data_IF_804717525703
#
_entry.id   IF_804717525703
#
_cell.length_a   1.000
_cell.length_b   1.000
_cell.length_c   1.000
_cell.angle_alpha   90.00
_cell.angle_beta   90.00
_cell.angle_gamma   90.00
#
_symmetry.space_group_name_H-M   'P 1'
#
loop_
_entity.id
_entity.type
_entity.pdbx_description
1 polymer ?
#
# COMPACT_ATOMS: atom_id res chain seq x y z
N UNK A 1 -11.53 1.41 22.97
CA UNK A 1 -10.68 2.86 22.74
C UNK A 1 -10.31 2.82 21.00
N UNK A 2 -10.47 3.89 21.08
CA UNK A 2 -10.24 4.21 19.92
C UNK A 2 -9.42 4.97 19.08
N UNK A 3 -8.45 4.33 18.80
CA UNK A 3 -7.18 4.93 18.00
C UNK A 3 -7.47 5.05 16.34
N UNK A 4 -8.13 5.60 16.18
CA UNK A 4 -8.76 5.57 14.57
C UNK A 4 -9.36 6.65 13.72
N UNK A 5 -8.45 8.00 14.55
CA UNK A 5 -8.88 9.41 13.75
C UNK A 5 -7.77 10.10 13.80
N UNK A 6 -6.65 10.18 15.06
CA UNK A 6 -5.91 10.92 15.00
C UNK A 6 -4.83 10.58 14.68
N UNK A 7 -3.92 9.18 14.49
CA UNK A 7 -2.95 8.48 14.11
C UNK A 7 -2.82 8.76 12.93
N UNK A 8 -4.09 8.07 11.56
CA UNK A 8 -3.74 8.04 10.63
C UNK A 8 -3.59 9.74 9.76
N UNK A 9 -4.30 10.60 10.41
CA UNK A 9 -4.02 11.94 10.18
C UNK A 9 -2.76 12.67 10.33
N UNK A 10 -2.43 12.52 11.29
CA UNK A 10 -1.00 12.36 11.84
C UNK A 10 0.62 12.03 11.21
N UNK A 11 -0.13 10.96 10.41
CA UNK A 11 1.26 9.82 9.05
C UNK A 11 0.59 10.33 7.86
N UNK A 12 -0.23 10.62 7.52
CA UNK A 12 -1.10 10.63 5.85
C UNK A 12 0.10 11.53 5.20
N UNK A 13 0.33 12.83 5.43
CA UNK A 13 0.61 13.66 5.27
C UNK A 13 2.24 13.08 4.72
N UNK A 14 3.12 12.50 5.64
CA UNK A 14 4.86 12.03 5.54
C UNK A 14 4.70 11.20 4.73
N UNK A 15 3.26 10.30 5.10
CA UNK A 15 3.59 9.15 4.01
C UNK A 15 3.50 9.78 2.91
N UNK A 16 2.49 9.87 2.40
CA UNK A 16 2.34 10.70 1.21
C UNK A 16 3.62 11.29 0.38
N UNK A 17 3.81 12.17 1.38
CA UNK A 17 5.19 12.98 0.66
C UNK A 17 6.43 11.65 0.23
N UNK A 18 6.41 10.88 1.52
CA UNK A 18 7.10 9.71 1.07
C UNK A 18 7.38 8.95 0.05
N UNK A 19 6.09 8.28 -0.40
CA UNK A 19 5.26 7.72 -1.17
C UNK A 19 5.45 8.81 -2.80
N UNK A 20 6.13 9.69 -3.36
CA UNK A 20 5.46 10.69 -4.22
C UNK A 20 7.60 10.62 -4.55
N UNK A 21 8.21 11.31 -3.56
CA UNK A 21 9.80 11.26 -3.90
C UNK A 21 9.82 9.79 -3.80
N UNK A 22 9.91 8.48 -3.61
CA UNK A 22 10.15 7.52 -3.87
C UNK A 22 9.23 6.90 -5.27
N UNK A 23 8.46 7.37 -6.07
CA UNK A 23 8.12 7.42 -7.33
C UNK A 23 8.77 8.13 -8.01
N UNK A 24 9.07 9.31 -8.03
CA UNK A 24 10.21 10.68 -8.56
C UNK A 24 11.11 9.56 -8.77
N UNK A 25 12.01 8.85 -8.15
CA UNK A 25 13.67 8.07 -7.88
C UNK A 25 12.77 6.52 -8.65
N UNK A 26 11.76 6.12 -8.62
CA UNK A 26 11.90 4.96 -9.06
C UNK A 26 10.42 5.10 -10.06
N UNK A 27 10.77 5.68 -11.25
CA UNK A 27 9.72 5.89 -12.65
C UNK A 27 8.81 4.88 -13.15
N UNK A 28 8.12 4.41 -12.95
CA UNK A 28 6.72 3.21 -13.46
C UNK A 28 5.96 4.14 -13.52
N UNK A 29 5.31 3.95 -15.10
CA UNK A 29 4.02 4.08 -15.17
C UNK A 29 2.51 3.86 -14.49
N UNK A 30 3.04 2.21 -14.44
CA UNK A 30 2.08 1.44 -13.94
C UNK A 30 1.75 1.95 -12.18
N UNK A 31 2.84 2.11 -11.71
CA UNK A 31 2.68 2.96 -9.74
C UNK A 31 1.93 4.62 -9.89
N UNK A 32 1.05 4.86 -8.95
CA UNK A 32 0.56 6.01 -8.73
C UNK A 32 0.09 6.31 -6.86
N UNK A 33 0.52 7.44 -6.91
CA UNK A 33 0.51 7.76 -5.44
C UNK A 33 -1.86 7.40 -5.11
N UNK A 34 -1.73 7.31 -4.16
CA UNK A 34 -3.49 7.27 -3.35
C UNK A 34 -2.67 8.17 -2.66
N UNK A 35 -3.50 9.45 -2.10
CA UNK A 35 -3.90 10.14 -1.42
C UNK A 35 -4.72 10.72 -0.72
N UNK A 36 -4.44 11.24 0.64
CA UNK A 36 -6.21 11.11 1.27
C UNK A 36 -6.91 12.37 0.62
N UNK A 37 -8.05 12.48 0.76
CA UNK A 37 -8.65 13.78 0.16
C UNK A 37 -10.53 13.47 0.43
N UNK A 38 -11.28 14.50 0.76
CA UNK A 38 -12.22 15.09 1.49
C UNK A 38 -12.96 13.83 1.84
N UNK A 39 -13.24 13.01 0.72
CA UNK A 39 -14.43 11.65 0.37
C UNK A 39 -13.36 10.22 0.57
N UNK A 40 -12.11 10.29 0.76
CA UNK A 40 -11.30 9.03 0.71
C UNK A 40 -10.11 9.30 1.87
N UNK A 41 -9.70 9.15 3.15
CA UNK A 41 -9.10 9.34 4.00
C UNK A 41 -7.66 8.13 3.68
N UNK A 42 -7.93 7.39 2.72
CA UNK A 42 -6.66 6.55 2.35
C UNK A 42 -5.23 6.96 1.68
N UNK A 43 -4.22 6.66 2.25
CA UNK A 43 -2.93 6.59 1.72
C UNK A 43 -2.18 5.29 1.26
N UNK A 44 -1.64 5.64 0.49
CA UNK A 44 -0.75 4.47 -0.31
C UNK A 44 -0.33 4.27 -1.92
N UNK A 45 0.06 2.97 -2.40
CA UNK A 45 0.08 3.11 -4.02
C UNK A 45 -1.13 2.21 -4.67
N UNK A 46 -1.13 2.81 -5.80
CA UNK A 46 -2.35 1.89 -6.65
C UNK A 46 -0.58 1.51 -7.68
N UNK A 47 -1.10 -0.08 -8.18
CA UNK A 47 -0.62 -0.47 -9.01
C UNK A 47 -0.89 -1.50 -10.09
N UNK A 48 -0.65 -0.71 -11.22
CA UNK A 48 -1.49 -1.85 -12.75
C UNK A 48 -0.39 -3.07 -12.72
N UNK A 49 -0.79 -4.30 -12.79
CA UNK A 49 0.28 -4.88 -13.09
C UNK A 49 -0.52 -6.73 -13.00
N UNK A 50 0.19 -7.71 -14.07
CA UNK A 50 -0.15 -8.95 -13.99
C UNK A 50 0.66 -9.81 -13.56
N UNK A 51 2.05 -8.90 -13.34
CA UNK A 51 3.62 -9.82 -12.59
C UNK A 51 3.71 -9.82 -11.76
N UNK A 52 4.07 -10.61 -10.74
CA UNK A 52 4.12 -10.76 -9.12
C UNK A 52 5.67 -10.29 -9.18
N UNK A 53 6.61 -10.30 -9.94
CA UNK A 53 7.63 -9.42 -9.40
C UNK A 53 7.59 -8.12 -9.67
N UNK A 54 6.45 -7.49 -9.95
CA UNK A 54 6.33 -5.86 -9.86
C UNK A 54 5.54 -5.92 -8.44
N UNK A 55 5.42 -6.48 -7.83
CA UNK A 55 4.74 -6.40 -6.29
C UNK A 55 6.09 -6.10 -4.94
N UNK A 56 7.10 -6.49 -5.38
CA UNK A 56 8.06 -6.36 -4.43
C UNK A 56 8.99 -5.48 -3.79
N UNK A 57 8.97 -4.87 -5.01
CA UNK A 57 9.49 -3.28 -4.49
C UNK A 57 8.88 -2.49 -3.59
N UNK A 58 7.61 -2.16 -4.57
CA UNK A 58 6.24 -2.09 -3.55
C UNK A 58 6.21 -1.83 -2.15
N UNK A 59 5.76 -3.69 -2.09
CA UNK A 59 5.08 -3.74 -1.07
C UNK A 59 6.22 -3.94 0.12
N UNK A 60 7.67 -3.80 -0.29
CA UNK A 60 8.72 -3.74 0.81
C UNK A 60 9.05 -2.24 1.13
N UNK A 61 8.95 -1.33 0.10
CA UNK A 61 9.10 -0.15 0.40
C UNK A 61 8.05 0.64 1.69
N UNK A 62 6.70 -0.04 1.31
CA UNK A 62 5.29 0.18 2.25
C UNK A 62 5.44 -0.61 3.73
N UNK A 63 6.18 -1.50 3.69
CA UNK A 63 6.53 -2.21 4.72
C UNK A 63 7.68 -1.94 5.45
N UNK A 64 8.74 -0.66 4.82
CA UNK A 64 9.53 0.04 5.19
C UNK A 64 8.83 1.28 6.07
N UNK A 65 7.49 2.08 5.76
CA UNK A 65 7.38 3.27 6.05
C UNK A 65 6.14 2.75 6.80
N UNK A 66 5.66 1.45 7.44
CA UNK A 66 4.76 0.83 7.96
C UNK A 66 5.46 0.75 9.47
N UNK A 67 7.03 -0.01 9.81
CA UNK A 67 7.90 0.24 10.75
C UNK A 67 8.27 1.68 11.14
N UNK A 68 8.86 2.82 10.47
CA UNK A 68 8.91 4.06 10.61
C UNK A 68 8.03 4.77 11.30
N UNK A 69 6.38 4.56 10.80
CA UNK A 69 5.60 5.27 11.47
C UNK A 69 4.63 3.96 12.29
N UNK A 70 4.62 3.17 12.73
CA UNK A 70 4.20 2.36 13.65
C UNK A 70 2.36 1.92 13.13
N UNK A 71 2.57 1.78 11.66
CA UNK A 71 1.61 1.69 10.85
C UNK A 71 0.82 0.21 10.43
N UNK A 72 -0.23 -0.05 9.88
CA UNK A 72 -0.41 -0.84 9.09
C UNK A 72 -0.90 -0.79 7.53
N UNK A 73 -0.70 -1.26 6.86
CA UNK A 73 -1.06 -1.43 5.26
C UNK A 73 -1.76 -2.62 5.00
N UNK A 74 -2.53 -2.80 3.98
CA UNK A 74 -3.42 -3.48 3.70
C UNK A 74 -3.08 -3.52 2.19
N UNK A 75 -2.55 -4.90 1.66
CA UNK A 75 -2.77 -4.92 0.18
C UNK A 75 -4.24 -5.07 -0.43
N UNK A 76 -4.63 -4.67 -1.55
CA UNK A 76 -6.31 -4.88 -2.10
C UNK A 76 -6.52 -4.72 -3.64
N UNK A 77 -7.13 -5.29 -3.77
CA UNK A 77 -7.97 -5.83 -5.36
C UNK A 77 -8.52 -5.03 -5.82
N UNK A 78 -8.45 -3.96 -7.01
CA UNK A 78 -9.88 -3.29 -7.34
C UNK A 78 -11.00 -4.21 -7.77
N UNK A 79 -11.71 -4.41 -8.06
CA UNK A 79 -12.23 -5.52 -8.83
C UNK A 79 -13.48 -4.78 -10.04
N UNK A 80 -13.93 -5.33 -10.78
CA UNK A 80 -15.46 -4.72 -11.86
C UNK A 80 -16.21 -4.20 -11.09
N UNK A 81 -16.18 -2.97 -10.69
CA UNK A 81 -17.04 -1.99 -10.27
C UNK A 81 -16.90 -1.20 -9.42
N UNK A 82 -15.57 -1.06 -8.80
CA UNK A 82 -14.18 -0.22 -8.26
C UNK A 82 -14.60 -0.46 -6.54
N UNK A 83 -15.12 -1.49 -6.19
CA UNK A 83 -15.14 -2.10 -4.61
C UNK A 83 -13.34 -2.68 -4.69
N UNK A 84 -12.95 -2.25 -3.52
CA UNK A 84 -11.85 -2.89 -3.13
C UNK A 84 -12.16 -4.20 -2.20
N UNK A 85 -11.23 -4.58 -2.46
CA UNK A 85 -11.28 -6.61 -1.85
C UNK A 85 -10.03 -6.76 -0.76
N UNK A 86 -9.52 -6.42 0.38
CA UNK A 86 -8.39 -6.64 0.99
C UNK A 86 -7.98 -7.88 1.18
N UNK A 87 -6.88 -8.37 0.76
CA UNK A 87 -6.28 -9.75 1.02
C UNK A 87 -5.23 -9.96 1.79
N UNK A 88 -4.57 -8.82 2.21
CA UNK A 88 -3.21 -9.56 3.27
C UNK A 88 -3.08 -8.00 3.85
N UNK A 89 -2.88 -8.67 4.94
CA UNK A 89 -2.79 -7.29 6.28
C UNK A 89 -1.04 -7.04 6.17
N UNK A 90 -0.23 -6.06 6.21
CA UNK A 90 1.03 -5.96 6.69
C UNK A 90 1.58 -5.29 7.43
N UNK A 91 2.80 -5.32 8.30
CA UNK A 91 3.31 -3.56 9.00
C UNK A 91 4.19 -3.97 10.35
N UNK A 92 3.51 -2.76 10.74
CA UNK A 92 4.64 -3.16 12.73
C UNK A 92 4.50 -4.14 13.50
N UNK A 93 2.96 -4.82 13.47
CA UNK A 93 2.81 -5.65 14.57
C UNK A 93 2.14 -7.18 13.34
N UNK A 94 1.84 -6.92 12.38
CA UNK A 94 1.53 -7.74 11.25
C UNK A 94 2.57 -8.29 10.64
N UNK A 95 3.80 -7.29 10.51
CA UNK A 95 5.08 -8.02 10.20
C UNK A 95 5.31 -7.58 8.53
N UNK A 96 6.01 -8.40 8.12
CA UNK A 96 6.73 -8.43 6.83
C UNK A 96 5.87 -9.22 6.21
N UNK A 97 5.05 -8.78 4.64
CA UNK A 97 4.58 -9.19 3.76
C UNK A 97 5.22 -10.46 2.94
N UNK A 98 4.48 -11.60 2.70
CA UNK A 98 5.23 -12.92 1.90
C UNK A 98 4.39 -12.55 0.44
N UNK A 99 5.69 -11.81 -0.56
CA UNK A 99 5.29 -11.84 -1.99
C UNK A 99 4.15 -12.92 -2.65
N UNK A 100 4.66 -14.00 -1.96
CA UNK A 100 4.27 -15.31 -2.71
C UNK A 100 2.72 -15.34 -2.54
N UNK A 101 2.59 -15.30 -1.45
CA UNK A 101 0.82 -15.58 -0.43
C UNK A 101 0.10 -14.11 -1.38
N UNK A 102 0.64 -13.13 -1.05
CA UNK A 102 0.06 -11.83 -1.75
C UNK A 102 -0.60 -12.09 -3.39
N UNK A 103 0.39 -12.92 -4.08
CA UNK A 103 0.60 -12.61 -5.40
C UNK A 103 -0.87 -14.10 -5.64
N UNK A 104 -0.41 -15.30 -4.54
CA UNK A 104 -1.83 -16.17 -4.87
C UNK A 104 -3.33 -15.56 -4.86
N UNK A 105 -3.21 -14.89 -3.76
CA UNK A 105 -4.35 -14.08 -3.41
C UNK A 105 -5.35 -13.36 -4.78
N UNK A 106 -3.78 -12.49 -5.42
CA UNK A 106 -4.12 -11.67 -6.24
C UNK A 106 -4.48 -12.68 -7.75
N UNK A 107 -4.21 -13.68 -7.90
CA UNK A 107 -4.21 -14.58 -8.96
C UNK A 107 -3.03 -14.51 -10.07
N UNK A 108 -2.08 -13.90 -9.28
CA UNK A 108 -0.77 -13.67 -10.32
C UNK A 108 0.21 -14.68 -9.82
N UNK A 109 0.42 -15.57 -11.25
CA UNK A 109 0.96 -16.58 -11.31
C UNK A 109 2.30 -16.38 -12.28
N UNK A 110 2.92 -15.32 -12.55
CA UNK A 110 4.32 -15.38 -13.22
C UNK A 110 4.44 -14.02 -12.45
#
# INVERSE_FOLDING_TARGET
MLAEHDELASIAEPISVAIASWLEENPNNNLSLVAPSDDDDQVGLNLETNKKMALKEPVNFLYFLAKQHKAEFVVGMVTEGGKRENVCFFGFEEGRPDVNEIAQYLGLKR
#
